data_IF_190478647256
#
_entry.id   IF_190478647256
#
_cell.length_a   1.000
_cell.length_b   1.000
_cell.length_c   1.000
_cell.angle_alpha   90.00
_cell.angle_beta   90.00
_cell.angle_gamma   90.00
#
_symmetry.space_group_name_H-M   'P 1'
#
loop_
_entity.id
_entity.type
_entity.pdbx_description
1 polymer ?
#
# COMPACT_ATOMS: atom_id res chain seq x y z
N UNK A 1 19.66 22.53 7.01
CA UNK A 1 19.68 22.13 5.69
C UNK A 1 18.02 21.80 5.72
N UNK A 2 17.28 22.66 4.62
CA UNK A 2 15.61 21.94 4.59
C UNK A 2 15.66 20.43 3.58
N UNK A 3 15.23 19.60 4.18
CA UNK A 3 14.97 18.10 3.23
C UNK A 3 13.76 18.73 2.57
N UNK A 4 14.08 18.74 1.53
CA UNK A 4 12.83 18.24 0.22
C UNK A 4 12.17 17.09 0.61
N UNK A 5 10.79 17.32 0.84
CA UNK A 5 9.66 16.10 0.88
C UNK A 5 9.60 15.73 -0.35
N UNK A 6 9.24 14.57 -0.70
CA UNK A 6 8.92 14.22 -2.05
C UNK A 6 7.86 14.25 -2.00
N UNK A 7 6.99 14.85 -3.33
CA UNK A 7 5.67 15.01 -3.52
C UNK A 7 5.15 14.20 -4.88
N UNK A 8 6.27 13.84 -6.13
CA UNK A 8 5.92 12.68 -6.97
C UNK A 8 6.42 11.44 -7.35
N UNK A 9 5.94 10.93 -8.08
CA UNK A 9 5.96 9.64 -8.30
C UNK A 9 7.54 9.53 -8.55
N UNK A 10 8.18 11.04 -9.40
CA UNK A 10 9.33 10.79 -10.02
C UNK A 10 10.78 11.13 -8.95
N UNK A 11 10.25 11.70 -7.98
CA UNK A 11 10.83 11.95 -7.10
C UNK A 11 11.45 10.65 -5.81
N UNK A 12 10.88 9.54 -5.92
CA UNK A 12 10.87 8.36 -5.49
C UNK A 12 11.44 6.96 -6.26
N UNK A 13 12.36 5.81 -5.37
CA UNK A 13 12.60 4.89 -5.75
C UNK A 13 11.34 4.16 -6.16
N UNK A 14 11.38 3.16 -7.56
CA UNK A 14 10.75 2.29 -8.44
C UNK A 14 10.67 0.83 -7.82
N UNK A 15 10.27 0.40 -7.07
CA UNK A 15 10.60 -0.77 -7.04
C UNK A 15 9.94 -2.13 -8.16
N UNK A 16 11.23 -2.66 -8.32
CA UNK A 16 10.80 -3.39 -9.41
C UNK A 16 10.31 -5.27 -8.81
N UNK A 17 10.97 -5.46 -7.42
CA UNK A 17 11.18 -6.70 -7.11
C UNK A 17 10.23 -6.68 -5.45
N UNK A 18 9.14 -7.88 -5.85
CA UNK A 18 8.63 -7.98 -4.17
C UNK A 18 10.45 -8.09 -3.08
N UNK A 19 11.21 -8.31 -3.11
CA UNK A 19 12.17 -8.32 -2.20
C UNK A 19 12.56 -6.66 -2.31
N UNK A 20 12.74 -5.91 -3.01
CA UNK A 20 12.87 -4.61 -2.70
C UNK A 20 11.65 -3.80 -1.85
N UNK A 21 10.60 -4.59 -2.15
CA UNK A 21 9.50 -3.59 -1.25
C UNK A 21 9.62 -4.51 0.77
N UNK A 22 10.01 -5.62 -0.05
CA UNK A 22 10.38 -6.23 1.69
C UNK A 22 11.29 -5.61 2.33
N UNK A 23 12.79 -5.33 1.27
CA UNK A 23 13.94 -4.16 2.43
C UNK A 23 13.64 -3.18 2.66
N UNK A 24 12.56 -2.10 1.42
CA UNK A 24 11.87 -1.15 2.29
C UNK A 24 10.95 -1.28 3.33
N UNK A 25 10.01 -1.82 3.66
CA UNK A 25 9.27 -2.37 4.62
C UNK A 25 10.13 -2.29 6.21
N UNK A 26 10.78 -3.51 5.94
CA UNK A 26 12.18 -3.31 6.88
C UNK A 26 12.80 -2.26 7.37
N UNK A 27 13.02 -1.41 6.81
CA UNK A 27 13.96 -0.39 6.78
C UNK A 27 13.25 0.96 7.18
N UNK A 28 11.96 1.37 6.78
CA UNK A 28 11.14 2.67 6.85
C UNK A 28 9.67 2.05 7.43
N UNK A 29 9.46 1.88 8.80
CA UNK A 29 8.09 1.92 9.13
C UNK A 29 7.25 3.00 10.37
N UNK A 30 6.07 3.20 10.55
CA UNK A 30 5.15 2.87 9.57
C UNK A 30 5.56 2.92 7.83
N UNK A 31 4.47 2.03 7.24
CA UNK A 31 4.45 2.20 5.71
C UNK A 31 3.33 1.72 5.26
N UNK A 32 2.58 2.28 4.53
CA UNK A 32 1.72 1.74 3.75
C UNK A 32 1.53 1.85 2.45
N UNK A 33 0.21 0.87 1.63
CA UNK A 33 0.36 1.11 0.35
C UNK A 33 -0.82 1.45 -0.09
N UNK A 34 -0.52 2.31 -1.19
CA UNK A 34 -2.26 3.33 -1.45
C UNK A 34 -2.51 3.01 -3.56
N UNK A 35 -3.44 2.48 -3.76
CA UNK A 35 -4.06 2.26 -5.32
C UNK A 35 -4.47 3.25 -5.63
N UNK A 36 -3.51 3.99 -6.33
CA UNK A 36 -4.38 5.44 -6.92
C UNK A 36 -3.54 5.98 -8.41
N UNK A 37 -4.01 7.15 -8.91
CA UNK A 37 -3.42 7.85 -9.60
C UNK A 37 -1.97 8.76 -9.26
N UNK A 38 -1.51 8.36 -8.24
CA UNK A 38 -0.56 9.11 -7.82
C UNK A 38 -0.51 10.33 -6.59
N UNK A 39 0.69 10.14 -6.04
CA UNK A 39 0.91 11.25 -4.66
C UNK A 39 0.30 12.79 -5.53
N UNK A 40 0.89 13.46 -6.40
CA UNK A 40 0.08 14.29 -7.07
C UNK A 40 -1.39 14.83 -7.28
N UNK A 41 -1.96 13.56 -7.68
CA UNK A 41 -3.64 13.28 -7.47
C UNK A 41 -4.18 13.55 -6.04
N UNK A 42 -3.70 12.70 -5.43
CA UNK A 42 -4.11 12.62 -4.03
C UNK A 42 -3.76 13.48 -3.29
N UNK A 43 -2.92 14.22 -3.55
CA UNK A 43 -2.39 15.62 -2.59
C UNK A 43 -3.82 16.77 -2.87
N UNK A 44 -4.66 16.28 -4.19
CA UNK A 44 -5.88 17.53 -4.30
C UNK A 44 -7.23 16.73 -4.20
N UNK A 45 -7.28 15.59 -3.84
CA UNK A 45 -7.97 14.84 -3.89
C UNK A 45 -8.46 14.17 -2.29
N UNK A 46 -9.97 14.04 -2.04
CA UNK A 46 -10.30 13.33 -0.95
C UNK A 46 -10.83 11.49 -1.42
N UNK A 47 -10.14 11.25 -0.08
CA UNK A 47 -11.27 9.81 -0.30
C UNK A 47 -12.54 9.78 0.00
N UNK A 48 -13.50 8.70 -0.85
CA UNK A 48 -14.98 8.75 -0.47
C UNK A 48 -14.89 7.19 -0.25
N UNK A 49 -15.91 7.29 0.75
CA UNK A 49 -16.08 5.77 0.97
C UNK A 49 -17.38 5.30 -0.12
N UNK A 50 -16.91 4.00 -0.76
CA UNK A 50 -17.94 3.68 -1.85
C UNK A 50 -19.09 3.65 -1.51
N UNK A 51 -19.52 3.05 -0.42
CA UNK A 51 -20.96 2.71 -0.33
C UNK A 51 -21.98 3.54 0.13
N UNK A 52 -21.59 4.76 0.96
CA UNK A 52 -22.50 5.46 1.78
C UNK A 52 -22.17 7.11 0.50
N UNK A 53 -21.01 6.99 -0.21
CA UNK A 53 -20.59 8.43 -0.59
C UNK A 53 -20.10 9.29 0.07
N UNK A 54 -19.45 9.18 1.61
CA UNK A 54 -19.22 10.23 2.02
C UNK A 54 -17.37 10.35 2.07
N UNK A 55 -17.21 11.40 2.78
CA UNK A 55 -15.96 11.64 2.32
C UNK A 55 -15.11 11.25 3.65
N UNK A 56 -14.03 11.01 3.64
CA UNK A 56 -13.41 10.03 4.31
C UNK A 56 -12.14 11.30 4.62
N UNK A 57 -12.07 11.49 6.05
CA UNK A 57 -11.04 12.44 6.77
C UNK A 57 -9.41 12.16 6.41
N UNK A 58 -9.59 11.10 5.56
CA UNK A 58 -7.75 11.14 5.11
C UNK A 58 -7.90 9.82 3.62
N UNK A 59 -6.62 10.03 3.27
CA UNK A 59 -6.22 9.05 2.32
C UNK A 59 -6.55 7.65 3.09
N UNK A 60 -7.55 6.94 2.22
CA UNK A 60 -7.62 5.21 2.33
C UNK A 60 -6.40 4.41 2.04
N UNK A 61 -5.76 3.86 2.95
CA UNK A 61 -4.42 2.82 2.60
C UNK A 61 -4.64 1.25 3.71
N UNK A 62 -3.61 1.06 2.98
CA UNK A 62 -3.58 -0.57 3.27
C UNK A 62 -2.12 -0.49 4.41
N UNK A 63 -2.31 -1.05 5.65
CA UNK A 63 -0.56 -1.49 5.88
C UNK A 63 -0.21 -2.35 5.24
N UNK A 64 1.71 -1.91 5.04
CA UNK A 64 2.63 -3.17 4.60
C UNK A 64 3.35 -3.92 5.87
N UNK A 65 3.00 -3.24 7.51
CA UNK A 65 3.50 -3.49 8.57
C UNK A 65 2.95 -4.72 8.74
N UNK A 66 3.53 -5.96 9.50
CA UNK A 66 2.92 -7.10 9.82
C UNK A 66 2.12 -6.77 11.30
N UNK A 67 1.28 -7.11 11.70
CA UNK A 67 0.64 -6.80 12.76
C UNK A 67 1.29 -7.46 14.00
N UNK A 68 1.75 -7.16 15.33
CA UNK A 68 2.09 -7.97 16.26
C UNK A 68 1.83 -9.36 16.51
N UNK A 69 0.99 -10.04 16.31
CA UNK A 69 0.33 -11.72 15.99
C UNK A 69 0.88 -12.51 15.09
N UNK A 70 1.88 -11.46 13.90
CA UNK A 70 2.29 -11.96 12.53
C UNK A 70 3.33 -12.99 13.43
N UNK A 71 3.67 -14.01 13.33
CA UNK A 71 4.81 -15.03 13.62
C UNK A 71 5.38 -15.93 12.43
N UNK A 72 5.26 -15.17 11.17
CA UNK A 72 5.73 -16.16 9.72
C UNK A 72 6.55 -14.53 9.44
N UNK A 73 7.53 -15.28 8.12
CA UNK A 73 8.77 -14.18 7.76
C UNK A 73 8.12 -12.73 6.89
N UNK A 74 8.32 -11.34 7.11
CA UNK A 74 7.97 -10.49 6.46
C UNK A 74 7.13 -10.74 5.21
N UNK A 75 8.26 -11.30 4.29
CA UNK A 75 7.54 -11.50 3.05
C UNK A 75 6.42 -11.89 2.50
N UNK A 76 6.38 -12.90 3.72
CA UNK A 76 5.16 -13.54 3.46
C UNK A 76 3.93 -12.40 3.64
N UNK A 77 4.05 -12.00 4.49
CA UNK A 77 2.94 -10.76 5.00
C UNK A 77 2.08 -9.54 3.81
N UNK A 78 4.18 -8.89 3.39
CA UNK A 78 3.98 -8.33 1.90
C UNK A 78 2.91 -8.62 0.81
N UNK A 79 3.49 -9.52 0.89
CA UNK A 79 2.82 -10.64 -0.20
C UNK A 79 1.35 -10.97 -0.13
N UNK A 80 1.24 -11.07 0.90
CA UNK A 80 -0.31 -10.90 1.45
C UNK A 80 -1.10 -9.93 0.81
N UNK A 81 -0.46 -8.69 1.42
CA UNK A 81 -0.54 -7.21 1.57
C UNK A 81 -1.55 -7.00 0.11
N UNK A 82 -0.10 -7.03 -0.61
CA UNK A 82 -0.09 -6.87 -2.67
C UNK A 82 -0.93 -7.57 -3.24
N UNK A 83 -0.92 -8.99 -2.61
CA UNK A 83 -1.97 -9.46 -3.41
C UNK A 83 -3.20 -9.45 -3.05
N UNK A 84 -3.61 -8.90 -2.13
CA UNK A 84 -5.21 -9.10 -1.69
C UNK A 84 -5.89 -7.36 -2.30
N UNK A 85 -5.29 -6.78 -2.12
CA UNK A 85 -5.21 -5.27 -2.85
C UNK A 85 -5.04 -4.73 -4.04
N UNK A 86 -4.11 -6.40 -5.07
CA UNK A 86 -4.22 -5.66 -6.46
C UNK A 86 -5.42 -5.80 -7.44
N UNK A 87 -6.08 -6.16 -6.84
CA UNK A 87 -7.76 -5.94 -7.64
C UNK A 87 -8.02 -4.92 -7.64
N UNK A 88 -7.64 -3.81 -7.10
CA UNK A 88 -7.38 -2.63 -7.33
C UNK A 88 -6.47 -1.75 -8.50
N UNK A 89 -5.69 -2.41 -8.47
CA UNK A 89 -5.16 -2.27 -10.37
C UNK A 89 -5.66 -2.10 -11.18
N UNK A 90 -5.93 -0.60 -12.31
CA UNK A 90 -6.39 0.01 -13.29
C UNK A 90 -5.80 0.38 -14.06
N UNK A 91 -5.64 0.31 -15.22
CA UNK A 91 -4.67 1.56 -16.48
C UNK A 91 -4.29 2.88 -15.48
N UNK A 92 -4.95 3.49 -14.55
CA UNK A 92 -4.91 4.77 -14.47
C UNK A 92 -4.57 4.52 -12.57
N UNK A 93 -4.70 3.15 -11.79
CA UNK A 93 -4.50 2.81 -10.35
C UNK A 93 -3.13 2.13 -10.36
N UNK A 94 -2.22 2.70 -9.73
CA UNK A 94 -0.58 1.50 -9.19
C UNK A 94 -0.99 1.78 -8.01
N UNK A 95 0.03 0.63 -8.02
CA UNK A 95 0.65 1.01 -6.40
C UNK A 95 1.90 1.69 -5.59
N UNK A 96 1.43 2.63 -4.91
CA UNK A 96 2.84 3.31 -4.38
C UNK A 96 2.65 3.17 -2.72
N UNK A 97 3.90 3.09 -2.61
CA UNK A 97 4.08 3.15 -0.79
C UNK A 97 4.35 4.66 -0.12
N UNK A 98 3.82 4.88 0.82
CA UNK A 98 3.46 6.07 1.68
C UNK A 98 3.59 6.13 2.93
N UNK A 99 4.12 7.27 3.88
CA UNK A 99 3.92 7.11 4.99
C UNK A 99 2.88 8.26 5.26
N UNK A 100 2.30 8.54 7.01
CA UNK A 100 1.92 9.80 7.10
C UNK A 100 1.08 9.71 8.12
N UNK A 101 -0.17 9.96 8.77
CA UNK A 101 -0.45 10.24 10.55
C UNK A 101 -1.75 9.86 10.20
N UNK A 102 -2.35 8.90 11.37
CA UNK A 102 -3.07 8.17 11.20
C UNK A 102 -4.34 9.12 11.95
N UNK A 103 -5.00 9.70 10.73
CA UNK A 103 -6.47 10.11 11.22
C UNK A 103 -8.01 9.58 11.99
N UNK A 104 -8.11 8.52 11.67
CA UNK A 104 -9.24 7.66 11.77
C UNK A 104 -8.91 5.86 11.11
N UNK A 105 -9.80 5.36 11.02
CA UNK A 105 -9.88 3.92 10.21
C UNK A 105 -11.59 4.31 8.76
N UNK A 106 -11.00 3.71 7.85
CA UNK A 106 -12.35 3.28 6.96
C UNK A 106 -13.51 2.33 7.34
N UNK A 107 -13.95 2.20 6.82
CA UNK A 107 -15.24 1.62 6.82
C UNK A 107 -15.07 -0.80 6.71
N UNK A 108 -13.68 -0.52 5.89
CA UNK A 108 -12.90 -1.87 5.98
C UNK A 108 -11.92 -2.09 7.25
N UNK A 109 -11.94 -1.01 8.06
CA UNK A 109 -10.77 -0.54 9.03
C UNK A 109 -9.47 -0.84 8.67
N UNK A 110 -9.56 -0.50 7.76
CA UNK A 110 -7.75 0.53 7.10
C UNK A 110 -7.69 1.59 7.64
N UNK A 111 -6.51 2.16 7.80
CA UNK A 111 -5.87 3.46 8.10
C UNK A 111 -6.33 4.54 7.30
N UNK A 112 -7.05 5.48 7.34
CA UNK A 112 -6.99 6.76 6.83
C UNK A 112 -5.73 7.76 7.14
N UNK A 113 -5.11 7.76 5.97
CA UNK A 113 -4.13 8.78 6.52
C UNK A 113 -3.96 10.46 5.85
N UNK A 114 -3.28 11.45 6.82
CA UNK A 114 -3.44 12.71 6.40
C UNK A 114 -1.47 13.12 6.43
N UNK A 115 -0.79 14.19 5.68
CA UNK A 115 -0.01 14.69 6.00
C UNK A 115 1.30 13.55 5.31
N UNK A 116 0.57 13.25 4.14
CA UNK A 116 1.36 12.28 3.18
C UNK A 116 2.25 12.47 2.84
N UNK A 117 3.36 11.43 2.95
CA UNK A 117 4.77 11.44 2.22
C UNK A 117 4.83 10.41 0.99
N UNK A 118 5.00 10.51 0.02
CA UNK A 118 5.16 9.12 -0.52
C UNK A 118 6.80 8.88 -0.46
N UNK A 119 6.92 7.24 -0.40
CA UNK A 119 8.15 6.76 -0.43
C UNK A 119 8.49 5.81 -1.08
N UNK A 120 7.60 5.51 -2.33
CA UNK A 120 8.36 4.74 -3.61
C UNK A 120 7.16 4.55 -4.36
N UNK A 121 7.34 3.73 -5.46
CA UNK A 121 6.52 3.53 -6.56
C UNK A 121 6.91 1.96 -6.72
N UNK A 122 5.53 1.04 -6.75
CA UNK A 122 5.96 -0.30 -6.80
C UNK A 122 5.51 -0.47 -8.38
N UNK A 123 6.48 -1.27 -8.89
CA UNK A 123 6.32 -2.07 -10.48
C UNK A 123 5.10 -2.96 -10.63
N UNK A 124 4.91 -2.98 -11.96
CA UNK A 124 3.83 -4.54 -11.53
C UNK A 124 4.25 -5.97 -11.60
N UNK A 125 5.62 -6.21 -11.99
CA UNK A 125 6.73 -6.88 -11.43
C UNK A 125 6.66 -7.70 -10.03
N UNK A 126 6.82 -6.62 -9.40
CA UNK A 126 6.81 -7.08 -7.89
C UNK A 126 5.69 -7.25 -7.57
N UNK A 127 4.24 -6.89 -8.02
CA UNK A 127 2.96 -7.56 -7.85
C UNK A 127 2.61 -8.79 -8.18
N UNK A 128 3.39 -9.28 -9.20
CA UNK A 128 2.97 -10.53 -9.65
C UNK A 128 4.08 -11.49 -8.97
N UNK A 129 5.52 -10.72 -9.07
CA UNK A 129 6.12 -11.68 -7.38
C UNK A 129 5.50 -12.42 -6.06
N UNK A 130 4.93 -10.91 -5.61
CA UNK A 130 3.97 -10.79 -4.42
C UNK A 130 2.98 -12.10 -5.03
N UNK A 131 1.73 -12.08 -5.66
CA UNK A 131 1.45 -13.08 -6.17
C UNK A 131 1.80 -14.19 -5.98
N UNK A 132 2.74 -14.77 -6.83
CA UNK A 132 3.23 -16.11 -6.43
C UNK A 132 3.98 -16.62 -5.54
N UNK A 133 4.48 -15.65 -4.73
CA UNK A 133 4.73 -16.01 -3.40
C UNK A 133 3.34 -16.58 -2.35
N UNK A 134 2.29 -15.54 -2.42
CA UNK A 134 1.42 -15.60 -2.05
C UNK A 134 0.40 -16.80 -2.15
N UNK A 135 0.14 -17.19 -3.16
CA UNK A 135 0.11 -18.56 -4.00
C UNK A 135 0.36 -20.07 -3.17
N UNK A 136 1.56 -19.73 -2.82
CA UNK A 136 2.88 -20.73 -2.86
C UNK A 136 2.65 -21.15 -1.04
N UNK A 137 2.79 -19.82 -0.31
CA UNK A 137 2.83 -20.21 0.90
C UNK A 137 1.58 -20.18 1.56
N UNK A 138 0.33 -19.82 1.53
CA UNK A 138 -0.56 -19.46 1.84
C UNK A 138 -1.75 -20.84 0.83
N UNK A 139 -2.48 -21.76 1.67
CA UNK A 139 -3.50 -22.24 1.42
C UNK A 139 -4.56 -21.27 1.32
N UNK A 140 -4.63 -20.65 -0.09
CA UNK A 140 -5.75 -20.35 -0.63
C UNK A 140 -6.99 -21.04 -1.01
N UNK A 141 -7.30 -21.37 0.01
CA UNK A 141 -8.93 -22.43 -0.30
C UNK A 141 -9.62 -21.49 -1.44
N UNK A 142 -10.09 -22.90 -2.79
CA UNK A 142 -10.52 -22.32 -3.41
C UNK A 142 -12.05 -21.38 -2.59
N UNK A 143 -12.18 -20.60 -3.53
CA UNK A 143 -13.51 -19.60 -2.49
C UNK A 143 -14.43 -20.19 -1.58
N UNK A 144 -14.68 -20.40 -0.58
CA UNK A 144 -15.27 -21.43 -0.02
C UNK A 144 -16.80 -20.66 0.05
N UNK A 145 -17.27 -21.36 -1.19
CA UNK A 145 -18.67 -21.83 -1.60
C UNK A 145 -20.17 -22.26 -0.82
#
# INVERSE_FOLDING_TARGET
>A
MTVEVPRALADVPRLRTLAEVVELVGTVSPVYVRFSAGPEVDATSVSRDHESGCLLPGLSTNPLDPEPWWDRPLEHWVARQLSQYAHHMTQDRFPWVLTGEVTGRGPDCEPLLVDTVPVASIAPAAIHEARDVYRRVFDVGDDGT
#
